data_IF_269113943881
#
_entry.id   IF_269113943881
#
_cell.length_a   1.000
_cell.length_b   1.000
_cell.length_c   1.000
_cell.angle_alpha   90.00
_cell.angle_beta   90.00
_cell.angle_gamma   90.00
#
_symmetry.space_group_name_H-M   'P 1'
#
loop_
_entity.id
_entity.type
_entity.pdbx_description
1 polymer ?
#
# COMPACT_ATOMS: atom_id res chain seq x y z
N UNK A 1 1.67 -17.55 1.81
CA UNK A 1 1.35 -15.97 0.97
C UNK A 1 1.59 -15.57 -0.45
N UNK A 2 3.27 -16.22 -0.46
CA UNK A 2 3.57 -15.81 -1.76
C UNK A 2 3.13 -16.65 -3.17
N UNK A 3 2.61 -17.47 -3.28
CA UNK A 3 2.08 -18.02 -4.12
C UNK A 3 0.59 -17.18 -4.73
N UNK A 4 0.44 -17.12 -3.63
CA UNK A 4 -1.52 -16.25 -3.49
C UNK A 4 -1.32 -14.86 -4.44
N UNK A 5 -0.13 -14.38 -4.18
CA UNK A 5 0.41 -13.35 -4.50
C UNK A 5 0.69 -13.11 -5.69
N UNK A 6 1.41 -14.27 -6.49
CA UNK A 6 1.88 -14.39 -7.40
C UNK A 6 0.37 -14.17 -9.08
N UNK A 7 -0.41 -15.58 -7.70
CA UNK A 7 -1.46 -16.08 -8.29
C UNK A 7 -2.65 -14.77 -9.00
N UNK A 8 -2.81 -13.74 -7.80
CA UNK A 8 -3.25 -12.55 -8.44
C UNK A 8 -2.59 -11.59 -9.23
N UNK A 9 -1.52 -11.75 -9.29
CA UNK A 9 -0.48 -10.88 -9.64
C UNK A 9 -0.70 -11.21 -11.59
N UNK A 10 -0.91 -12.85 -11.61
CA UNK A 10 -1.42 -13.05 -13.25
C UNK A 10 -2.46 -13.04 -13.47
N UNK A 11 -3.67 -13.17 -12.26
CA UNK A 11 -4.84 -12.77 -12.91
C UNK A 11 -5.08 -11.30 -13.12
N UNK A 12 -4.46 -10.19 -12.92
CA UNK A 12 -4.60 -9.05 -12.40
C UNK A 12 -3.93 -8.57 -14.36
N UNK A 13 -2.78 -9.22 -14.48
CA UNK A 13 -2.32 -9.07 -15.87
C UNK A 13 -3.61 -9.35 -16.87
N UNK A 14 -4.20 -10.48 -16.26
CA UNK A 14 -4.80 -11.36 -17.52
C UNK A 14 -6.13 -10.33 -17.58
N UNK A 15 -5.83 -9.88 -17.01
CA UNK A 15 -7.36 -8.83 -16.55
C UNK A 15 -8.02 -7.58 -17.51
N UNK A 16 -7.00 -7.52 -18.32
CA UNK A 16 -6.57 -5.97 -18.86
C UNK A 16 -6.34 -4.60 -18.39
N UNK A 17 -6.68 -4.42 -16.81
CA UNK A 17 -6.49 -3.20 -16.25
C UNK A 17 -5.45 -2.72 -16.72
N UNK A 18 -4.90 -1.21 -16.71
CA UNK A 18 -3.96 -0.85 -16.59
C UNK A 18 -3.06 -0.35 -15.18
N UNK A 19 -3.95 -0.21 -14.32
CA UNK A 19 -4.02 0.58 -13.03
C UNK A 19 -4.13 -0.13 -11.84
N UNK A 20 -3.22 -0.54 -11.26
CA UNK A 20 -3.73 -1.09 -9.92
C UNK A 20 -3.62 -0.04 -8.67
N UNK A 21 -4.73 0.10 -7.60
CA UNK A 21 -4.53 0.67 -6.64
C UNK A 21 -4.46 -0.10 -5.55
N UNK A 22 -3.57 0.00 -4.82
CA UNK A 22 -3.37 -0.89 -3.53
C UNK A 22 -3.97 -0.13 -2.30
N UNK A 23 -4.92 -0.75 -1.11
CA UNK A 23 -5.29 0.13 -0.19
C UNK A 23 -4.22 -1.26 1.16
N UNK A 24 -3.74 -0.42 1.75
CA UNK A 24 -3.38 -0.54 2.94
C UNK A 24 -3.02 0.07 4.39
N UNK A 25 -3.57 -0.57 5.49
CA UNK A 25 -2.88 0.24 6.62
C UNK A 25 -1.30 -0.31 7.10
N UNK A 26 -1.08 0.56 7.79
CA UNK A 26 -0.30 0.62 8.54
C UNK A 26 0.29 0.81 10.16
N UNK A 27 1.20 0.07 10.52
CA UNK A 27 0.99 0.34 12.04
C UNK A 27 1.70 1.72 12.60
N UNK A 28 0.49 1.82 13.08
CA UNK A 28 0.51 3.56 14.18
C UNK A 28 2.12 3.92 15.03
N UNK A 29 2.45 2.36 15.72
CA UNK A 29 3.61 2.14 16.68
C UNK A 29 4.81 2.82 15.59
N UNK A 30 4.80 2.27 14.26
CA UNK A 30 5.93 2.71 13.23
C UNK A 30 5.86 4.67 12.85
N UNK A 31 4.60 4.71 13.25
CA UNK A 31 4.64 6.27 12.97
C UNK A 31 4.71 6.91 14.22
N UNK A 32 5.08 6.86 15.28
CA UNK A 32 5.90 7.68 16.46
C UNK A 32 7.01 7.86 16.41
N UNK A 33 7.90 7.13 14.70
CA UNK A 33 9.48 8.22 14.91
C UNK A 33 8.92 9.25 13.87
N UNK A 34 7.85 9.77 13.51
CA UNK A 34 6.96 10.95 12.47
C UNK A 34 6.29 11.80 13.52
N UNK A 35 7.19 13.35 13.65
CA UNK A 35 5.99 14.36 14.29
C UNK A 35 4.90 14.57 14.71
N UNK A 36 4.46 13.99 15.90
CA UNK A 36 3.33 13.74 16.54
C UNK A 36 2.87 14.50 16.55
N UNK A 37 3.06 16.42 16.11
CA UNK A 37 3.09 17.96 16.48
C UNK A 37 1.74 18.31 15.30
N UNK A 38 1.42 17.14 14.29
CA UNK A 38 0.61 17.61 12.97
C UNK A 38 -0.70 16.58 13.29
N UNK A 39 -0.75 15.32 13.77
CA UNK A 39 -1.61 14.66 14.12
C UNK A 39 -2.76 15.78 14.85
N UNK A 40 -2.38 15.64 16.46
CA UNK A 40 -3.89 16.67 17.39
C UNK A 40 -3.75 17.89 16.12
N UNK A 41 -3.06 18.39 15.76
CA UNK A 41 -3.70 20.06 14.57
C UNK A 41 -4.53 19.50 13.84
N UNK A 42 -4.53 18.30 13.01
CA UNK A 42 -5.09 17.79 11.49
C UNK A 42 -6.14 17.09 11.80
N UNK A 43 -6.40 16.01 12.52
CA UNK A 43 -7.84 14.88 12.89
C UNK A 43 -7.46 14.52 12.19
N UNK A 44 -6.79 13.95 10.59
CA UNK A 44 -6.54 13.67 9.23
C UNK A 44 -5.70 13.16 9.69
N UNK A 45 -5.51 11.39 9.84
CA UNK A 45 -4.30 10.51 9.14
C UNK A 45 -3.97 11.14 7.53
N UNK A 46 -2.64 11.34 7.28
CA UNK A 46 -1.93 11.51 6.21
C UNK A 46 -2.04 10.54 5.25
N UNK A 47 -2.49 10.79 4.52
CA UNK A 47 -2.23 9.67 3.24
C UNK A 47 -0.38 9.65 2.74
N UNK A 48 -0.26 8.01 2.93
CA UNK A 48 1.28 7.76 2.49
C UNK A 48 0.76 6.96 0.95
N UNK A 49 2.05 7.23 0.55
CA UNK A 49 1.34 6.69 -1.08
C UNK A 49 3.66 5.84 -1.35
N UNK A 50 3.34 5.13 -2.20
CA UNK A 50 4.26 4.14 -3.35
C UNK A 50 3.47 3.87 -4.32
N UNK A 51 4.33 4.48 -5.32
CA UNK A 51 4.09 4.23 -6.88
C UNK A 51 5.12 3.48 -7.66
N UNK A 52 4.82 2.37 -8.55
CA UNK A 52 5.69 2.21 -9.62
C UNK A 52 6.20 2.87 -10.83
N UNK A 53 5.93 4.28 -11.01
CA UNK A 53 6.24 5.04 -11.86
C UNK A 53 7.08 5.18 -12.29
N UNK A 54 7.48 5.74 -10.90
CA UNK A 54 9.12 6.32 -10.87
C UNK A 54 9.73 5.31 -10.00
N UNK A 55 11.13 4.90 -10.38
CA UNK A 55 12.39 3.97 -9.58
C UNK A 55 11.92 4.15 -8.16
N UNK A 56 12.10 5.29 -7.75
CA UNK A 56 12.22 5.74 -6.15
C UNK A 56 10.90 5.98 -5.17
N UNK A 57 9.93 5.19 -5.94
CA UNK A 57 8.69 5.84 -5.94
C UNK A 57 7.48 6.65 -6.08
N UNK A 58 8.00 7.82 -6.38
CA UNK A 58 7.57 9.25 -6.86
C UNK A 58 6.34 8.85 -7.77
N UNK A 59 5.38 10.13 -7.74
CA UNK A 59 4.26 10.06 -8.06
C UNK A 59 3.91 11.61 -8.20
N UNK A 60 3.60 12.48 -9.58
CA UNK A 60 3.58 13.65 -9.20
C UNK A 60 1.91 14.20 -8.70
N UNK A 61 1.32 12.89 -9.62
CA UNK A 61 -0.23 13.03 -9.53
C UNK A 61 -0.69 13.02 -7.86
N UNK A 62 0.43 12.31 -6.79
CA UNK A 62 0.16 11.50 -5.57
C UNK A 62 0.57 13.32 -4.75
N UNK A 63 1.57 13.60 -5.55
CA UNK A 63 1.94 14.84 -4.44
C UNK A 63 0.82 15.91 -4.43
N UNK A 64 1.05 16.29 -6.12
CA UNK A 64 -0.23 17.61 -6.46
C UNK A 64 -1.88 17.56 -5.10
N UNK A 65 -1.85 16.13 -4.90
CA UNK A 65 -2.82 15.68 -4.41
C UNK A 65 -2.75 15.87 -2.36
N UNK A 66 -1.66 16.05 -2.36
CA UNK A 66 -0.87 16.28 -1.01
C UNK A 66 -0.55 15.52 -0.41
N UNK A 67 -0.12 14.31 -0.84
CA UNK A 67 0.06 13.11 -0.34
C UNK A 67 1.19 13.27 0.06
N UNK A 68 1.93 11.93 1.16
CA UNK A 68 3.36 11.78 1.11
C UNK A 68 3.84 11.00 0.91
N UNK A 69 5.32 10.57 -0.05
CA UNK A 69 5.66 9.22 -0.08
C UNK A 69 6.16 8.34 0.75
N UNK A 70 5.95 7.44 0.73
CA UNK A 70 6.21 6.32 1.73
C UNK A 70 8.13 6.52 2.23
N UNK A 71 8.33 7.45 2.76
CA UNK A 71 9.73 7.52 2.96
C UNK A 71 10.86 6.70 3.27
N UNK A 72 10.63 5.87 4.14
CA UNK A 72 11.68 4.15 4.18
C UNK A 72 11.37 3.82 2.86
N UNK A 73 10.62 3.63 1.90
CA UNK A 73 10.60 2.74 0.76
C UNK A 73 12.31 3.52 0.06
N UNK A 74 13.26 2.01 0.25
CA UNK A 74 14.00 2.02 -0.19
C UNK A 74 14.71 0.76 -1.25
N UNK A 75 14.29 0.88 -2.83
CA UNK A 75 14.82 -0.11 -3.51
C UNK A 75 16.34 -1.23 -3.64
N UNK A 76 16.78 -0.42 -3.03
CA UNK A 76 18.20 -1.11 -2.92
C UNK A 76 18.30 -2.04 -1.42
N UNK A 77 17.38 -1.98 -0.40
CA UNK A 77 17.13 -2.61 0.72
C UNK A 77 17.10 -4.44 0.21
N UNK A 78 17.61 -5.12 1.55
CA UNK A 78 17.63 -6.28 0.85
C UNK A 78 16.34 -7.24 0.74
N UNK A 79 15.28 -7.25 1.84
CA UNK A 79 13.71 -7.64 1.29
C UNK A 79 13.60 -6.80 0.06
N UNK A 80 13.63 -5.82 0.22
CA UNK A 80 12.81 -5.67 -1.49
C UNK A 80 13.84 -6.22 -2.65
N UNK A 81 15.20 -5.83 -2.55
CA UNK A 81 15.75 -6.82 -3.89
C UNK A 81 14.64 -8.37 -3.92
N UNK A 82 14.90 -8.94 -2.89
CA UNK A 82 14.62 -10.47 -2.25
C UNK A 82 12.86 -10.09 -3.40
N UNK A 83 12.06 -9.45 -2.59
CA UNK A 83 10.65 -9.11 -3.21
C UNK A 83 10.22 -9.38 -4.64
N UNK A 84 11.54 -8.38 -5.36
CA UNK A 84 11.90 -8.01 -6.88
C UNK A 84 12.05 -9.41 -7.22
N UNK A 85 13.56 -10.11 -6.78
CA UNK A 85 13.88 -11.23 -7.62
C UNK A 85 12.71 -12.74 -7.29
N UNK A 86 11.70 -12.50 -6.43
CA UNK A 86 10.61 -13.85 -6.43
C UNK A 86 9.64 -13.24 -7.46
N UNK A 87 9.38 -12.25 -7.57
CA UNK A 87 8.20 -11.37 -8.52
C UNK A 87 9.02 -11.66 -9.54
N UNK A 88 9.79 -11.71 -10.08
CA UNK A 88 10.58 -12.19 -11.55
C UNK A 88 10.73 -13.36 -11.62
N UNK A 89 10.44 -14.58 -10.77
CA UNK A 89 10.38 -16.07 -11.25
C UNK A 89 11.14 -16.58 -10.87
N UNK A 90 12.27 -16.23 -9.96
CA UNK A 90 13.92 -16.90 -9.97
C UNK A 90 13.75 -17.76 -8.56
N UNK A 91 13.37 -19.01 -8.79
CA UNK A 91 13.49 -19.56 -7.78
C UNK A 91 14.76 -20.59 -6.64
N UNK A 92 15.63 -19.98 -7.37
CA UNK A 92 16.83 -19.84 -6.35
C UNK A 92 17.08 -19.40 -5.02
N UNK A 93 16.06 -18.92 -4.23
CA UNK A 93 15.81 -18.09 -3.48
C UNK A 93 14.97 -18.28 -2.57
N UNK A 94 13.95 -19.73 -2.43
CA UNK A 94 13.19 -19.89 -2.02
C UNK A 94 13.15 -20.77 -0.45
N UNK A 95 14.74 -21.35 -0.25
CA UNK A 95 15.75 -21.50 0.75
C UNK A 95 16.11 -20.38 1.98
N UNK A 96 16.16 -18.96 1.35
CA UNK A 96 16.58 -17.45 2.13
C UNK A 96 15.81 -16.69 2.36
N UNK A 97 14.90 -17.11 2.75
CA UNK A 97 13.85 -16.38 3.73
C UNK A 97 14.15 -15.78 5.14
N UNK A 98 14.40 -14.34 5.26
CA UNK A 98 14.39 -14.35 6.74
C UNK A 98 13.45 -14.35 7.35
N UNK A 99 13.64 -15.94 8.68
CA UNK A 99 13.02 -15.89 9.45
C UNK A 99 12.05 -14.98 10.42
N UNK A 100 10.30 -15.06 10.57
CA UNK A 100 10.21 -13.76 11.17
C UNK A 100 10.92 -13.16 12.40
N UNK A 101 11.64 -13.85 12.86
CA UNK A 101 12.90 -13.47 13.67
C UNK A 101 14.24 -12.93 13.53
N UNK A 102 13.93 -12.84 12.29
CA UNK A 102 15.57 -11.84 11.83
C UNK A 102 15.15 -10.95 11.49
N UNK A 103 13.56 -10.24 11.04
CA UNK A 103 13.35 -8.79 10.42
C UNK A 103 13.86 -7.60 11.79
N UNK A 104 14.52 -7.12 11.03
CA UNK A 104 14.86 -5.76 11.40
C UNK A 104 13.80 -4.72 11.46
N UNK A 105 13.67 -3.79 12.20
CA UNK A 105 13.06 -2.34 12.11
C UNK A 105 12.92 -2.34 10.58
N UNK A 106 13.89 -2.06 9.88
CA UNK A 106 13.85 -1.78 8.48
C UNK A 106 13.32 -2.73 7.65
N UNK A 107 13.11 -4.35 7.70
CA UNK A 107 12.35 -4.81 7.14
C UNK A 107 10.53 -4.73 7.31
N UNK A 108 10.48 -4.25 8.28
CA UNK A 108 8.94 -4.16 8.13
C UNK A 108 7.47 -3.67 6.96
N UNK A 109 8.16 -2.59 6.67
CA UNK A 109 7.48 -2.54 5.35
C UNK A 109 7.40 -3.02 4.20
N UNK A 110 8.98 -3.40 3.88
CA UNK A 110 8.86 -4.86 3.01
C UNK A 110 8.24 -5.91 3.50
N UNK A 111 7.99 -6.80 5.00
CA UNK A 111 7.38 -7.73 5.03
C UNK A 111 5.71 -7.50 5.71
N UNK A 112 5.17 -6.91 5.31
CA UNK A 112 3.67 -6.71 5.05
C UNK A 112 3.25 -6.98 3.81
N UNK A 113 2.11 -7.34 3.40
CA UNK A 113 1.77 -7.89 1.82
C UNK A 113 1.47 -6.88 0.60
N UNK A 114 1.08 -6.20 1.10
CA UNK A 114 1.48 -5.16 -0.40
C UNK A 114 2.53 -4.99 -0.51
N UNK A 115 3.79 -5.39 -0.27
CA UNK A 115 5.00 -4.91 -0.78
C UNK A 115 5.30 -6.35 -1.87
N UNK A 116 4.81 -7.51 -0.95
CA UNK A 116 4.85 -8.81 -2.03
C UNK A 116 4.05 -8.32 -3.60
N UNK A 117 2.71 -7.86 -3.05
CA UNK A 117 1.99 -7.49 -4.02
C UNK A 117 2.29 -6.68 -4.97
N UNK A 118 3.00 -5.15 -4.43
CA UNK A 118 3.10 -4.29 -4.85
C UNK A 118 4.47 -4.84 -5.46
N UNK A 119 5.29 -5.92 -5.69
CA UNK A 119 5.98 -6.14 -6.90
C UNK A 119 6.10 -7.44 -7.49
N UNK A 120 5.03 -7.84 -7.24
CA UNK A 120 4.43 -9.29 -8.51
C UNK A 120 3.96 -8.33 -9.52
N UNK A 121 2.93 -6.87 -9.35
CA UNK A 121 2.38 -6.22 -10.05
C UNK A 121 3.50 -5.66 -11.12
N UNK A 122 3.96 -5.11 -10.03
CA UNK A 122 4.84 -4.15 -10.98
C UNK A 122 6.17 -5.27 -11.94
N UNK A 123 6.49 -6.49 -11.30
CA UNK A 123 7.27 -7.46 -12.42
C UNK A 123 6.33 -7.90 -13.76
N UNK A 124 4.75 -7.24 -13.58
CA UNK A 124 4.40 -8.15 -14.79
C UNK A 124 4.03 -6.94 -15.72
N UNK A 125 4.54 -5.54 -15.32
CA UNK A 125 4.85 -4.47 -16.29
C UNK A 125 3.31 -3.27 -15.71
N UNK A 126 2.73 -3.88 -14.82
CA UNK A 126 1.63 -3.09 -14.51
C UNK A 126 1.93 -1.65 -13.64
N UNK A 127 0.92 -0.61 -14.05
CA UNK A 127 1.48 0.52 -13.34
C UNK A 127 0.42 0.01 -11.78
N UNK A 128 0.97 0.51 -10.38
CA UNK A 128 0.43 0.07 -9.24
C UNK A 128 1.06 1.71 -8.39
N UNK A 129 -0.54 2.07 -7.34
CA UNK A 129 -0.36 3.26 -6.70
C UNK A 129 -0.35 2.38 -5.59
N UNK A 130 0.14 2.58 -4.37
CA UNK A 130 -0.09 1.93 -2.81
C UNK A 130 -0.62 3.08 -1.91
N UNK A 131 -1.83 3.13 -1.51
CA UNK A 131 -2.41 4.38 -0.86
C UNK A 131 -2.17 4.03 0.61
N UNK A 132 -1.75 4.27 1.69
CA UNK A 132 -1.14 3.76 2.94
C UNK A 132 -1.78 4.87 4.18
N UNK A 133 -2.05 4.07 5.34
CA UNK A 133 -2.46 5.04 6.09
C UNK A 133 -2.50 4.37 7.68
N UNK A 134 -1.77 5.01 8.12
CA UNK A 134 -1.59 4.58 9.87
C UNK A 134 -2.45 4.71 10.55
N UNK A 135 -3.02 3.16 10.83
CA UNK A 135 -4.59 3.26 11.51
C UNK A 135 -4.37 2.87 13.25
N UNK A 136 -4.74 3.60 13.97
CA UNK A 136 -4.88 3.10 15.17
C UNK A 136 -5.31 2.08 15.42
N UNK A 137 -4.93 1.08 16.84
CA UNK A 137 -5.39 0.01 17.45
C UNK A 137 -6.89 -0.08 17.32
N UNK A 138 -7.89 -0.85 17.75
CA UNK A 138 -9.27 -1.17 17.48
C UNK A 138 -10.09 -0.73 16.53
N UNK A 139 -10.67 0.24 16.41
CA UNK A 139 -11.78 0.56 15.35
C UNK A 139 -11.00 1.38 14.03
N UNK A 140 -11.33 0.60 13.34
CA UNK A 140 -10.50 1.18 12.28
C UNK A 140 -10.95 2.02 10.83
N UNK A 141 -12.62 1.75 11.04
CA UNK A 141 -13.23 2.48 10.29
C UNK A 141 -13.02 3.66 9.85
N UNK A 142 -13.20 4.57 10.31
CA UNK A 142 -12.24 5.68 9.84
C UNK A 142 -10.87 6.21 8.86
N UNK A 143 -10.60 4.81 9.44
CA UNK A 143 -8.95 5.25 8.44
C UNK A 143 -9.17 3.96 7.06
N UNK A 144 -10.03 3.23 6.89
CA UNK A 144 -10.89 2.70 5.85
C UNK A 144 -11.34 3.64 5.09
N UNK A 145 -12.21 4.30 5.38
CA UNK A 145 -12.79 5.49 4.58
C UNK A 145 -12.13 6.63 4.01
N UNK A 146 -11.26 7.13 5.04
CA UNK A 146 -9.78 7.45 4.76
C UNK A 146 -8.91 7.31 3.09
N UNK A 147 -8.59 5.83 3.78
CA UNK A 147 -8.14 5.09 2.13
C UNK A 147 -9.09 5.04 1.20
N UNK A 148 -10.15 4.91 1.26
CA UNK A 148 -11.74 4.89 -0.03
C UNK A 148 -11.68 5.96 -0.38
N UNK A 149 -11.75 6.81 0.43
CA UNK A 149 -12.18 8.61 -0.57
C UNK A 149 -10.69 9.01 -1.08
N UNK A 150 -9.40 8.46 -0.45
CA UNK A 150 -8.33 9.07 -1.45
C UNK A 150 -7.81 8.36 -2.52
N UNK A 151 -8.47 6.95 -2.84
CA UNK A 151 -8.88 6.21 -3.82
C UNK A 151 -9.28 6.76 -4.57
N UNK A 152 -10.58 7.21 -4.77
CA UNK A 152 -11.98 8.21 -5.52
C UNK A 152 -11.28 9.56 -6.04
N UNK A 153 -10.04 10.05 -4.86
CA UNK A 153 -9.59 11.24 -5.52
C UNK A 153 -8.32 10.93 -6.40
N UNK A 154 -7.74 9.77 -6.03
CA UNK A 154 -6.67 9.05 -7.47
C UNK A 154 -7.53 9.06 -8.56
N UNK A 155 -8.95 8.97 -8.52
CA UNK A 155 -9.19 8.13 -9.88
C UNK A 155 -9.74 9.61 -10.67
N UNK A 156 -10.57 10.78 -9.67
CA UNK A 156 -11.51 11.77 -10.20
C UNK A 156 -12.44 11.26 -9.96
N UNK A 157 -12.95 10.38 -9.18
CA UNK A 157 -14.20 9.86 -8.52
C UNK A 157 -14.61 10.74 -7.63
N UNK A 158 -16.03 10.76 -8.03
CA UNK A 158 -16.97 11.56 -6.64
C UNK A 158 -17.94 10.70 -5.64
N UNK A 159 -17.72 10.32 -4.24
CA UNK A 159 -17.80 9.69 -3.70
C UNK A 159 -19.83 9.83 -3.09
N UNK A 160 -19.73 11.01 -3.03
CA UNK A 160 -21.10 11.79 -3.19
C UNK A 160 -21.83 10.92 -4.41
N UNK A 161 -21.57 10.58 -4.80
CA UNK A 161 -22.72 10.10 -6.00
C UNK A 161 -22.89 8.46 -6.11
N UNK A 162 -22.01 7.88 -4.85
CA UNK A 162 -22.19 6.56 -4.74
C UNK A 162 -23.54 6.01 -4.28
N UNK A 163 -24.17 4.71 -3.81
CA UNK A 163 -25.41 4.02 -3.73
C UNK A 163 -25.62 3.87 -1.77
N UNK A 164 -23.80 4.18 -1.21
CA UNK A 164 -23.76 3.57 -0.06
C UNK A 164 -24.84 4.33 1.29
N UNK A 165 -24.90 3.62 1.99
CA UNK A 165 -25.85 4.03 3.08
C UNK A 165 -24.85 5.30 4.38
N UNK A 166 -24.00 4.91 4.25
CA UNK A 166 -22.93 6.16 5.20
C UNK A 166 -22.66 7.64 4.47
N UNK A 167 -21.81 7.90 5.46
CA UNK A 167 -21.61 9.21 5.04
C UNK A 167 -20.55 9.14 3.48
N UNK A 168 -20.19 9.74 2.97
CA UNK A 168 -19.75 9.60 1.35
C UNK A 168 -20.15 8.30 0.65
N UNK A 169 -20.85 7.79 0.77
CA UNK A 169 -22.11 7.03 0.05
C UNK A 169 -21.25 5.30 -0.01
N UNK A 170 -20.81 4.99 1.26
CA UNK A 170 -19.72 4.14 0.97
C UNK A 170 -20.57 2.75 2.32
N UNK A 171 -20.77 1.31 1.75
CA UNK A 171 -21.53 0.47 2.38
C UNK A 171 -20.38 -0.43 3.17
N UNK A 172 -20.98 -0.36 4.43
CA UNK A 172 -19.53 -0.84 5.57
C UNK A 172 -20.38 -2.45 5.41
N UNK A 173 -19.80 -3.57 5.13
CA UNK A 173 -19.97 -4.72 5.19
C UNK A 173 -20.04 -5.41 6.76
N UNK A 174 -20.94 -6.12 7.16
CA UNK A 174 -21.64 -6.24 8.42
C UNK A 174 -20.75 -6.94 9.27
N UNK A 175 -19.45 -7.94 8.58
CA UNK A 175 -18.25 -7.76 9.32
C UNK A 175 -17.71 -8.15 8.84
N UNK A 176 -16.02 -8.06 9.70
CA UNK A 176 -14.68 -7.42 9.02
C UNK A 176 -13.75 -9.00 10.34
#
# INVERSE_FOLDING_TARGET
MVEFVKNLANFAAASGKKHFILLSSLDFGKWQKIDMSRYFILKFSVIHYLSSINPDGRDDRCEQLGWKRLQEYNPAQRCRKYLRTLAEGNTVLESNLPFEYELEDEDYYPSLPFAALFSCLKAKGLKVTCLLCYCSEGDNIQDAFQLAEAACRLLGLNPSTFPGNEGGGWVIPFSW
#
